data_IF_249964163623
#
_entry.id   IF_249964163623
#
_cell.length_a   1.000
_cell.length_b   1.000
_cell.length_c   1.000
_cell.angle_alpha   90.00
_cell.angle_beta   90.00
_cell.angle_gamma   90.00
#
_symmetry.space_group_name_H-M   'P 1'
#
loop_
_entity.id
_entity.type
_entity.pdbx_description
1 polymer ?
#
# COMPACT_ATOMS: atom_id res chain seq x y z
N UNK A 1 -16.65 24.30 14.22
CA UNK A 1 -15.95 24.09 12.43
C UNK A 1 -15.63 22.54 12.82
N UNK A 2 -15.96 21.77 11.80
CA UNK A 2 -15.96 20.41 11.64
C UNK A 2 -14.23 20.62 11.58
N UNK A 3 -13.55 19.37 12.26
CA UNK A 3 -12.09 19.13 11.78
C UNK A 3 -12.14 17.52 12.37
N UNK A 4 -13.08 16.76 12.35
CA UNK A 4 -12.80 15.35 12.37
C UNK A 4 -11.79 14.93 11.85
N UNK A 5 -10.65 14.79 12.00
CA UNK A 5 -9.59 14.37 11.43
C UNK A 5 -10.03 12.65 11.02
N UNK A 6 -9.94 12.22 9.66
CA UNK A 6 -10.21 11.54 9.42
C UNK A 6 -10.15 9.97 9.71
N UNK A 7 -10.64 9.04 10.88
CA UNK A 7 -9.66 8.34 11.70
C UNK A 7 -8.78 7.28 10.44
N UNK A 8 -7.72 7.21 10.43
CA UNK A 8 -7.13 6.85 9.18
C UNK A 8 -7.20 5.31 9.17
N UNK A 9 -8.43 4.91 8.25
CA UNK A 9 -8.64 3.01 8.86
C UNK A 9 -7.62 2.46 8.73
N UNK A 10 -6.56 2.89 7.91
CA UNK A 10 -5.08 2.45 8.18
C UNK A 10 -3.93 3.56 8.15
N UNK A 11 -3.02 2.31 9.07
CA UNK A 11 -1.79 2.93 9.72
C UNK A 11 -1.49 4.47 9.01
N UNK A 12 -0.47 4.97 9.41
CA UNK A 12 0.11 6.43 8.95
C UNK A 12 0.87 5.57 7.59
N UNK A 13 1.40 6.86 6.85
CA UNK A 13 2.66 6.35 5.72
C UNK A 13 3.92 6.50 6.57
N UNK A 14 3.85 6.93 7.65
CA UNK A 14 5.09 7.04 8.99
C UNK A 14 5.74 5.77 9.05
N UNK A 15 4.41 4.90 9.43
CA UNK A 15 4.47 3.49 10.25
C UNK A 15 4.88 2.86 9.30
N UNK A 16 5.01 2.44 7.90
CA UNK A 16 5.59 1.49 7.12
C UNK A 16 7.21 1.34 7.94
N UNK A 17 7.39 -0.37 7.81
CA UNK A 17 8.51 -0.62 8.17
C UNK A 17 8.79 -1.65 6.98
N UNK A 18 10.14 -0.85 6.03
CA UNK A 18 10.60 -1.12 4.91
C UNK A 18 10.99 -2.89 5.15
N UNK A 19 11.75 -2.79 6.13
CA UNK A 19 12.23 -4.45 6.60
C UNK A 19 11.49 -5.44 6.91
N UNK A 20 10.15 -4.93 7.04
CA UNK A 20 8.82 -6.02 7.32
C UNK A 20 8.42 -6.36 5.91
N UNK A 21 7.68 -5.06 5.30
CA UNK A 21 6.92 -5.42 3.60
C UNK A 21 8.39 -6.28 2.97
N UNK A 22 9.32 -5.69 3.08
CA UNK A 22 9.87 -6.95 2.06
C UNK A 22 10.21 -8.29 1.92
N UNK A 23 9.78 -8.66 3.17
CA UNK A 23 9.45 -10.17 3.93
C UNK A 23 8.42 -10.81 3.50
N UNK A 24 7.10 -9.86 3.07
CA UNK A 24 6.27 -10.55 2.83
C UNK A 24 6.02 -11.00 1.00
N UNK A 25 4.73 -12.07 0.68
CA UNK A 25 4.83 -12.60 -0.51
C UNK A 25 4.55 -10.54 -1.34
N UNK A 26 5.05 -11.11 -2.73
CA UNK A 26 5.47 -9.73 -3.45
C UNK A 26 3.60 -9.34 -3.79
N UNK A 27 2.37 -10.18 -4.04
CA UNK A 27 1.12 -9.14 -3.92
C UNK A 27 1.34 -8.02 -2.68
N UNK A 28 1.58 -8.76 -1.02
CA UNK A 28 1.48 -7.64 -0.44
C UNK A 28 2.64 -6.61 -0.56
N UNK A 29 3.82 -6.64 -0.88
CA UNK A 29 4.37 -5.98 -1.45
C UNK A 29 4.19 -4.61 -2.49
N UNK A 30 3.45 -5.02 -3.10
CA UNK A 30 2.60 -4.14 -4.02
C UNK A 30 1.96 -3.75 -4.00
N UNK A 31 0.43 -3.89 -2.92
CA UNK A 31 -0.35 -3.57 -1.80
C UNK A 31 0.24 -2.51 -1.16
N UNK A 32 1.48 -2.68 -0.20
CA UNK A 32 1.90 -1.79 0.28
C UNK A 32 2.26 -0.34 -0.10
N UNK A 33 3.04 -0.50 -1.20
CA UNK A 33 2.94 0.20 -2.09
C UNK A 33 2.10 1.41 -3.05
N UNK A 34 1.17 0.70 -3.33
CA UNK A 34 -0.74 0.89 -4.01
C UNK A 34 -1.23 1.94 -2.83
N UNK A 35 -1.35 1.62 -1.96
CA UNK A 35 -1.51 2.36 -0.65
C UNK A 35 -0.95 3.31 -0.18
N UNK A 36 0.26 3.37 -0.19
CA UNK A 36 1.26 4.80 -0.56
C UNK A 36 0.72 5.85 -1.18
N UNK A 37 0.52 5.72 -2.28
CA UNK A 37 -0.13 6.35 -3.64
C UNK A 37 -1.29 6.80 -2.93
N UNK A 38 -1.89 5.66 -2.86
CA UNK A 38 -3.90 5.96 -2.19
C UNK A 38 -3.93 7.22 -0.85
N UNK A 39 -2.95 7.05 -0.04
CA UNK A 39 -2.71 7.98 0.61
C UNK A 39 -2.43 9.10 0.70
N UNK A 40 -1.86 9.66 -0.97
CA UNK A 40 -1.40 10.73 -1.39
C UNK A 40 0.24 11.25 -1.46
N UNK A 41 0.75 10.13 -1.15
CA UNK A 41 2.48 10.04 -1.59
C UNK A 41 2.81 9.92 -2.72
N UNK A 42 3.62 11.07 -3.03
CA UNK A 42 4.85 11.51 -4.57
C UNK A 42 5.60 10.18 -4.65
N UNK A 43 6.03 9.59 -5.98
CA UNK A 43 6.68 8.62 -6.02
C UNK A 43 8.34 8.96 -5.67
N UNK A 44 8.78 10.25 -5.22
CA UNK A 44 9.91 10.55 -4.42
C UNK A 44 9.29 10.47 -2.95
N UNK A 45 8.65 10.07 -2.63
CA UNK A 45 8.51 10.49 -0.69
C UNK A 45 8.29 8.64 -1.01
N UNK A 46 7.59 7.91 -1.47
CA UNK A 46 7.95 6.02 -1.45
C UNK A 46 8.59 6.23 -1.97
N UNK A 47 9.64 6.41 -2.73
CA UNK A 47 11.21 5.89 -3.07
C UNK A 47 11.93 6.26 -1.61
N UNK A 48 11.94 7.09 -1.30
CA UNK A 48 12.76 8.02 -0.13
C UNK A 48 12.60 6.83 0.86
N UNK A 49 11.22 6.73 1.53
CA UNK A 49 10.51 5.58 2.61
C UNK A 49 11.28 4.23 2.17
N UNK A 50 11.28 3.87 1.26
CA UNK A 50 11.19 2.28 0.98
C UNK A 50 12.63 2.28 0.67
N UNK A 51 13.75 3.25 0.56
CA UNK A 51 14.88 2.65 -0.18
C UNK A 51 15.18 2.22 -1.34
N UNK A 52 13.94 2.37 -2.31
CA UNK A 52 14.12 2.28 -4.07
C UNK A 52 14.72 2.83 -4.40
N UNK A 53 15.15 2.60 -6.07
CA UNK A 53 14.81 2.96 -6.97
C UNK A 53 13.36 3.41 -7.47
N UNK A 54 13.24 4.77 -8.62
CA UNK A 54 11.43 5.02 -8.82
C UNK A 54 11.55 3.95 -9.72
N UNK A 55 12.09 3.39 -10.50
CA UNK A 55 11.77 1.76 -11.22
C UNK A 55 11.38 0.57 -10.72
N UNK A 56 11.91 0.20 -9.54
CA UNK A 56 11.43 -0.74 -8.69
C UNK A 56 9.91 -0.06 -8.17
N UNK A 57 9.51 0.95 -7.27
CA UNK A 57 8.60 1.33 -7.03
C UNK A 57 7.26 1.16 -8.21
N UNK A 58 8.00 1.95 -9.57
CA UNK A 58 6.95 1.58 -11.17
C UNK A 58 6.27 0.08 -10.59
N UNK A 59 7.63 -0.87 -10.82
CA UNK A 59 7.27 -2.33 -10.92
C UNK A 59 6.86 -2.71 -9.76
N UNK A 60 6.30 -2.74 -8.71
CA UNK A 60 6.03 -2.69 -7.44
C UNK A 60 4.43 -2.50 -7.69
N UNK A 61 4.14 -1.17 -7.85
CA UNK A 61 2.87 -0.52 -8.00
C UNK A 61 1.86 -1.42 -9.15
N UNK A 62 2.86 -1.81 -10.18
CA UNK A 62 2.02 -2.13 -11.75
C UNK A 62 2.11 -3.98 -11.37
N UNK A 63 2.76 -4.67 -10.22
CA UNK A 63 2.78 -5.95 -10.14
C UNK A 63 1.29 -6.42 -10.58
N UNK A 64 1.04 -7.49 -11.02
CA UNK A 64 -0.16 -8.05 -11.06
C UNK A 64 0.11 -9.69 -9.36
N UNK A 65 -1.42 -9.30 -8.85
CA UNK A 65 -1.45 -10.44 -7.94
C UNK A 65 -2.64 -10.82 -7.25
N UNK A 66 -3.33 -11.43 -7.32
CA UNK A 66 -4.74 -11.05 -5.81
C UNK A 66 -3.69 -10.58 -4.71
N UNK A 67 -4.15 -9.87 -4.03
CA UNK A 67 -3.96 -9.77 -2.63
C UNK A 67 -5.01 -9.28 -2.15
N UNK A 68 -6.50 -9.79 -1.59
CA UNK A 68 -7.41 -9.44 -0.52
C UNK A 68 -7.12 -9.06 0.38
N UNK A 69 -7.32 -7.67 0.54
CA UNK A 69 -7.19 -7.23 2.27
C UNK A 69 -8.55 -7.67 3.18
N UNK A 70 -8.42 -8.87 3.33
CA UNK A 70 -9.56 -9.22 5.32
C UNK A 70 -9.88 -8.15 5.55
N UNK A 71 -10.98 -8.02 5.86
CA UNK A 71 -12.49 -8.47 5.21
C UNK A 71 -13.55 -8.07 5.01
N UNK A 72 -13.21 -7.50 3.30
CA UNK A 72 -14.00 -7.55 2.48
C UNK A 72 -13.81 -7.73 1.22
N UNK A 73 -14.14 -9.33 1.08
CA UNK A 73 -14.15 -10.23 -0.02
C UNK A 73 -15.69 -9.65 -0.37
N UNK A 74 -15.95 -8.10 -1.43
CA UNK A 74 -16.67 -8.40 -2.13
C UNK A 74 -16.82 -9.36 -3.67
N UNK A 75 -17.31 -10.81 -3.21
CA UNK A 75 -16.70 -11.72 -4.33
C UNK A 75 -16.56 -13.08 -3.96
N UNK A 76 -18.31 -13.19 -2.88
CA UNK A 76 -19.53 -13.75 -2.41
C UNK A 76 -20.38 -13.46 -2.72
N UNK A 77 -21.33 -13.27 -3.88
CA UNK A 77 -22.87 -13.66 -3.94
C UNK A 77 -22.19 -14.63 -5.54
N UNK A 78 -22.35 -15.91 -4.95
CA UNK A 78 -22.39 -17.05 -6.51
C UNK A 78 -23.90 -16.77 -6.33
N UNK A 79 -24.10 -16.85 -7.49
CA UNK A 79 -25.28 -16.75 -8.84
C UNK A 79 -25.85 -15.91 -9.41
#
# INVERSE_FOLDING_TARGET
MLDKTAKAIFGTPGSIDPAKLFKMPLPMQAEGVRLLFEMGQSVDQVRARLGLSVAQVRALAQAEGIFSRGGEGIGKEFE
#
